data_IF_083475251103
#
_entry.id   IF_083475251103
#
_cell.length_a   1.000
_cell.length_b   1.000
_cell.length_c   1.000
_cell.angle_alpha   90.00
_cell.angle_beta   90.00
_cell.angle_gamma   90.00
#
_symmetry.space_group_name_H-M   'P 1'
#
loop_
_entity.id
_entity.type
_entity.pdbx_description
1 polymer ?
#
# COMPACT_ATOMS: atom_id res chain seq x y z
N UNK A 1 -11.38 -35.24 9.15
CA UNK A 1 -11.02 -34.62 8.13
C UNK A 1 -10.13 -33.07 8.96
N UNK A 2 -10.70 -32.69 10.14
CA UNK A 2 -9.83 -31.87 10.96
C UNK A 2 -8.61 -31.93 12.19
N UNK A 3 -8.39 -33.25 12.63
CA UNK A 3 -7.85 -33.52 13.84
C UNK A 3 -6.28 -33.80 12.68
N UNK A 4 -6.09 -34.64 11.74
CA UNK A 4 -4.91 -34.67 10.57
C UNK A 4 -4.27 -33.99 10.16
N UNK A 5 -5.27 -32.44 9.73
CA UNK A 5 -4.87 -31.08 9.52
C UNK A 5 -3.96 -30.00 10.36
N UNK A 6 -4.90 -30.31 11.64
CA UNK A 6 -4.58 -29.48 12.80
C UNK A 6 -3.03 -30.52 13.41
N UNK A 7 -2.73 -31.77 13.44
CA UNK A 7 -1.51 -32.35 13.49
C UNK A 7 0.05 -32.13 12.40
N UNK A 8 -0.60 -31.87 11.07
CA UNK A 8 -0.09 -31.72 10.45
C UNK A 8 0.50 -29.92 9.97
N UNK A 9 -0.17 -29.49 10.99
CA UNK A 9 -0.04 -27.73 10.97
C UNK A 9 1.09 -27.68 12.35
N UNK A 10 0.89 -28.02 13.32
CA UNK A 10 1.78 -28.41 14.18
C UNK A 10 3.12 -28.46 14.22
N UNK A 11 2.99 -30.02 13.39
CA UNK A 11 4.72 -30.51 13.24
C UNK A 11 5.07 -29.28 12.44
N UNK A 12 4.93 -28.66 11.04
CA UNK A 12 5.13 -27.98 10.54
C UNK A 12 5.56 -26.74 11.08
N UNK A 13 4.70 -26.26 12.24
CA UNK A 13 4.92 -25.10 13.05
C UNK A 13 6.59 -25.03 13.76
N UNK A 14 6.62 -26.44 14.61
CA UNK A 14 7.25 -27.12 15.18
C UNK A 14 8.57 -27.18 14.09
N UNK A 15 8.58 -27.91 12.88
CA UNK A 15 9.77 -27.69 11.97
C UNK A 15 10.58 -26.23 11.50
N UNK A 16 9.23 -25.44 11.44
CA UNK A 16 9.49 -24.15 10.94
C UNK A 16 10.67 -23.40 12.26
N UNK A 17 10.22 -23.56 13.58
CA UNK A 17 10.97 -23.03 14.87
C UNK A 17 12.55 -23.59 14.51
N UNK A 18 12.52 -25.10 14.68
CA UNK A 18 13.80 -25.60 14.86
C UNK A 18 14.35 -24.82 13.38
N UNK A 19 14.16 -24.76 12.07
CA UNK A 19 15.16 -24.30 11.34
C UNK A 19 15.06 -22.80 11.41
N UNK A 20 14.51 -21.79 11.83
CA UNK A 20 14.46 -20.63 12.11
C UNK A 20 15.60 -20.39 13.50
N UNK A 21 15.24 -21.35 14.11
CA UNK A 21 16.75 -21.20 15.43
C UNK A 21 17.66 -21.69 14.97
N UNK A 22 18.17 -22.72 14.08
CA UNK A 22 19.19 -22.79 13.14
C UNK A 22 19.77 -22.41 12.33
N UNK A 23 19.12 -21.12 11.60
CA UNK A 23 19.69 -19.98 11.33
C UNK A 23 20.45 -18.94 11.83
N UNK A 24 19.39 -18.94 12.96
CA UNK A 24 20.23 -17.63 14.04
C UNK A 24 21.18 -18.08 14.81
N UNK A 25 21.07 -19.32 14.66
CA UNK A 25 22.46 -20.03 15.54
C UNK A 25 23.78 -19.97 14.83
N UNK A 26 23.03 -19.92 13.38
CA UNK A 26 24.46 -20.22 12.35
C UNK A 26 24.85 -18.36 12.55
N UNK A 27 24.25 -17.45 12.59
CA UNK A 27 24.56 -16.36 12.12
C UNK A 27 24.94 -15.55 13.59
N UNK A 28 24.63 -16.26 14.48
CA UNK A 28 25.27 -15.73 15.82
C UNK A 28 26.44 -15.38 15.88
N UNK A 29 27.78 -16.53 15.78
CA UNK A 29 28.66 -15.81 15.80
C UNK A 29 29.48 -15.70 14.83
N UNK A 30 28.81 -15.66 13.84
CA UNK A 30 29.54 -15.30 12.40
C UNK A 30 29.64 -13.84 11.87
N UNK A 31 28.72 -13.16 12.17
CA UNK A 31 28.81 -11.43 11.72
C UNK A 31 29.22 -10.46 13.25
N UNK A 32 30.24 -10.13 12.78
CA UNK A 32 30.13 -8.77 13.56
C UNK A 32 29.38 -7.80 13.10
N UNK A 33 28.54 -7.36 13.60
CA UNK A 33 27.34 -5.70 12.64
C UNK A 33 28.78 -4.97 12.45
N UNK A 34 28.48 -4.55 11.73
CA UNK A 34 29.22 -3.53 10.69
C UNK A 34 28.97 -2.28 11.06
N UNK A 35 28.84 -1.33 11.36
CA UNK A 35 28.30 0.23 11.88
C UNK A 35 27.95 0.96 10.52
N UNK A 36 26.67 1.08 10.78
CA UNK A 36 26.32 1.91 9.21
C UNK A 36 27.17 3.27 9.00
N UNK A 37 27.20 3.02 8.10
CA UNK A 37 27.85 4.34 7.16
C UNK A 37 27.30 4.71 5.66
N UNK A 38 26.16 5.72 5.64
CA UNK A 38 25.74 6.33 4.29
C UNK A 38 26.61 6.24 3.15
N UNK A 39 27.74 6.77 3.41
CA UNK A 39 29.15 6.86 2.74
C UNK A 39 29.51 5.88 1.95
N UNK A 40 29.10 4.65 2.02
CA UNK A 40 29.66 2.96 1.63
C UNK A 40 28.68 2.91 1.09
N UNK A 41 27.50 3.23 1.20
CA UNK A 41 26.56 2.68 0.87
C UNK A 41 25.95 3.27 -0.87
N UNK A 42 26.07 2.51 -2.17
CA UNK A 42 25.40 2.86 -3.10
C UNK A 42 24.36 2.08 -3.86
N UNK A 43 24.04 1.33 -3.30
CA UNK A 43 23.74 0.29 -3.82
C UNK A 43 22.61 -0.41 -3.12
N UNK A 44 21.01 0.03 -2.95
CA UNK A 44 19.83 -0.86 -2.01
C UNK A 44 19.05 -1.27 -2.34
N UNK A 45 18.74 -2.45 -1.73
CA UNK A 45 17.30 -3.34 -1.62
C UNK A 45 16.55 -3.06 -0.82
N UNK A 46 15.31 -3.17 -1.49
CA UNK A 46 13.96 -3.08 -0.58
C UNK A 46 13.14 -4.19 -0.95
N UNK A 47 12.98 -5.19 0.62
CA UNK A 47 11.66 -6.20 0.55
C UNK A 47 10.86 -5.86 0.73
N UNK A 48 9.41 -5.59 -0.04
CA UNK A 48 8.23 -6.03 0.18
C UNK A 48 7.79 -7.31 -0.65
N UNK A 49 7.60 -8.64 0.37
CA UNK A 49 7.72 -10.11 0.13
C UNK A 49 6.38 -10.08 0.20
N UNK A 50 5.55 -9.25 0.56
CA UNK A 50 3.96 -9.60 1.22
C UNK A 50 2.71 -9.03 -0.18
N UNK A 51 3.59 -8.63 -1.53
CA UNK A 51 2.89 -8.22 -2.42
C UNK A 51 1.61 -7.06 -1.66
N UNK A 52 1.48 -6.64 -0.83
CA UNK A 52 0.42 -5.43 -0.52
C UNK A 52 0.84 -4.29 -0.59
N UNK A 53 -0.06 -3.84 -2.07
CA UNK A 53 -0.64 -2.51 -2.72
C UNK A 53 -0.01 -1.53 -1.81
N UNK A 54 -0.64 -0.99 -0.57
CA UNK A 54 -0.65 -0.10 0.29
C UNK A 54 0.33 0.03 0.64
N UNK A 55 1.34 -0.70 1.55
CA UNK A 55 2.37 -1.12 2.15
C UNK A 55 3.50 -0.86 1.05
N UNK A 56 3.38 -1.18 -0.14
CA UNK A 56 4.40 -0.41 -1.24
C UNK A 56 4.17 0.91 -2.15
N UNK A 57 2.90 1.60 -1.84
CA UNK A 57 2.60 2.74 -2.19
C UNK A 57 3.80 3.63 -1.12
N UNK A 58 3.24 3.51 0.23
CA UNK A 58 4.33 3.96 1.13
C UNK A 58 6.18 3.89 0.97
N UNK A 59 6.06 2.64 0.31
CA UNK A 59 7.45 2.41 0.51
C UNK A 59 8.15 3.31 -0.64
N UNK A 60 7.48 3.54 -1.75
CA UNK A 60 7.77 4.87 -2.87
C UNK A 60 8.37 5.88 -2.62
N UNK A 61 7.94 6.39 -1.31
CA UNK A 61 8.14 7.68 -0.83
C UNK A 61 9.32 7.87 -0.36
N UNK A 62 9.80 6.67 0.36
CA UNK A 62 11.58 6.30 1.02
C UNK A 62 12.26 5.79 -0.19
N UNK A 63 11.82 5.17 -1.31
CA UNK A 63 12.37 4.54 -2.19
C UNK A 63 12.74 6.03 -3.27
N UNK A 64 11.89 7.20 -3.34
CA UNK A 64 12.27 8.07 -4.55
C UNK A 64 13.18 8.84 -3.22
N UNK A 65 12.96 9.59 -2.22
CA UNK A 65 13.62 10.11 -1.28
C UNK A 65 15.32 9.49 -1.66
N UNK A 66 15.69 8.45 -1.14
CA UNK A 66 17.00 7.58 -1.32
C UNK A 66 17.31 8.06 -2.43
N UNK A 67 17.06 8.31 -3.94
CA UNK A 67 17.00 7.96 -5.47
C UNK A 67 17.51 9.72 -5.92
N UNK A 68 16.48 10.55 -5.44
CA UNK A 68 17.17 11.53 -5.51
C UNK A 68 18.37 12.31 -4.94
N UNK A 69 18.70 11.53 -3.79
CA UNK A 69 19.92 11.60 -2.87
C UNK A 69 21.31 10.73 -3.56
N UNK A 70 21.22 10.01 -4.68
CA UNK A 70 22.12 9.32 -5.72
C UNK A 70 22.29 8.06 -4.77
N UNK A 71 21.20 7.61 -4.33
CA UNK A 71 21.56 5.77 -4.36
C UNK A 71 20.61 5.15 -5.24
N UNK A 72 21.32 3.87 -5.90
CA UNK A 72 20.58 3.07 -6.64
C UNK A 72 19.61 2.42 -5.73
N UNK A 73 18.04 2.75 -5.22
CA UNK A 73 17.18 1.68 -5.50
C UNK A 73 16.98 1.18 -5.98
N UNK A 74 16.81 -0.46 -5.51
CA UNK A 74 16.13 -1.90 -6.02
C UNK A 74 14.76 -2.33 -4.82
N UNK A 75 13.63 -2.96 -5.35
CA UNK A 75 12.98 -3.96 -4.91
C UNK A 75 12.71 -4.82 -5.24
N UNK A 76 12.84 -5.56 -4.66
CA UNK A 76 11.87 -7.14 -4.95
C UNK A 76 10.90 -7.28 -3.95
N UNK A 77 9.99 -7.94 -4.83
CA UNK A 77 8.21 -7.80 -4.42
C UNK A 77 7.58 -8.62 -5.35
N UNK A 78 5.88 -8.92 -5.27
CA UNK A 78 5.50 -9.42 -5.48
C UNK A 78 4.61 -9.55 -7.00
N UNK A 79 4.04 -10.18 -7.57
CA UNK A 79 3.50 -9.95 -8.97
C UNK A 79 2.75 -8.28 -9.08
N UNK A 80 1.78 -8.38 -8.60
CA UNK A 80 1.08 -6.97 -8.01
C UNK A 80 1.74 -5.69 -8.02
N UNK A 81 2.60 -5.53 -6.96
CA UNK A 81 3.45 -4.39 -7.08
C UNK A 81 4.75 -4.15 -7.99
N UNK A 82 4.97 -5.38 -8.31
CA UNK A 82 6.12 -5.30 -9.78
C UNK A 82 5.20 -4.73 -10.68
N UNK A 83 4.22 -4.82 -11.30
CA UNK A 83 3.18 -4.49 -12.49
C UNK A 83 3.01 -3.33 -11.83
N UNK A 84 3.02 -2.50 -10.67
CA UNK A 84 2.17 -1.59 -10.24
C UNK A 84 3.68 -0.45 -10.65
N UNK A 85 4.52 -1.04 -10.18
CA UNK A 85 5.78 0.29 -10.27
C UNK A 85 6.82 -0.18 -11.47
N UNK A 86 5.67 -0.79 -12.48
CA UNK A 86 6.59 -0.67 -13.65
C UNK A 86 6.82 0.64 -14.27
N UNK A 87 8.26 1.33 -14.87
CA UNK A 87 8.18 2.61 -15.61
C UNK A 87 8.68 3.34 -14.41
N UNK A 88 8.65 3.01 -13.27
CA UNK A 88 9.50 3.83 -11.86
C UNK A 88 10.56 4.57 -11.87
N UNK A 89 10.61 5.83 -13.01
CA UNK A 89 11.98 5.90 -12.87
C UNK A 89 12.83 6.37 -12.09
N UNK A 90 12.50 6.53 -10.54
CA UNK A 90 13.20 6.68 -9.44
C UNK A 90 13.52 5.05 -8.60
N UNK A 91 13.72 3.83 -9.82
CA UNK A 91 13.90 2.64 -9.30
C UNK A 91 15.01 2.01 -10.10
N UNK A 92 15.84 2.12 -10.01
CA UNK A 92 16.89 0.91 -10.89
C UNK A 92 16.30 -0.26 -11.32
N UNK A 93 15.46 -1.18 -10.10
CA UNK A 93 15.16 -2.22 -10.81
C UNK A 93 13.76 -2.63 -10.09
N UNK A 94 12.73 -3.20 -10.45
CA UNK A 94 11.69 -4.14 -10.13
C UNK A 94 12.13 -5.73 -9.87
N UNK A 95 12.61 -6.67 -8.86
CA UNK A 95 12.47 -7.92 -8.78
C UNK A 95 11.52 -8.70 -8.79
N UNK A 96 11.39 -9.69 -8.79
CA UNK A 96 9.77 -10.69 -9.29
C UNK A 96 10.23 -11.37 -7.57
N UNK A 97 9.88 -11.20 -6.72
CA UNK A 97 9.71 -12.47 -5.53
C UNK A 97 8.85 -13.55 -5.79
N UNK A 98 9.22 -15.06 -5.62
CA UNK A 98 8.93 -16.21 -6.03
C UNK A 98 9.64 -16.95 -4.64
N UNK A 99 8.60 -17.82 -3.90
CA UNK A 99 9.04 -18.77 -2.99
C UNK A 99 10.27 -19.90 -3.85
N UNK A 100 11.00 -19.95 -3.53
CA UNK A 100 12.29 -20.59 -3.94
C UNK A 100 13.21 -20.18 -4.94
N UNK A 101 12.81 -19.10 -5.08
CA UNK A 101 13.60 -18.46 -7.00
C UNK A 101 15.13 -18.64 -6.67
N UNK A 102 15.73 -18.93 -8.07
CA UNK A 102 16.89 -18.26 -7.88
C UNK A 102 17.94 -16.86 -7.81
N UNK A 103 18.58 -16.79 -6.93
CA UNK A 103 19.23 -15.88 -6.47
C UNK A 103 20.48 -15.27 -7.22
N UNK A 104 21.04 -15.85 -7.78
CA UNK A 104 22.20 -15.20 -8.35
C UNK A 104 22.24 -14.15 -9.41
N UNK A 105 21.28 -13.46 -9.84
CA UNK A 105 20.63 -12.30 -10.73
C UNK A 105 20.46 -11.01 -9.37
N UNK A 106 19.70 -11.27 -8.13
CA UNK A 106 20.29 -10.50 -6.89
C UNK A 106 21.39 -9.80 -6.20
N UNK A 107 22.40 -11.50 -6.56
CA UNK A 107 23.70 -11.53 -6.10
C UNK A 107 24.50 -10.77 -6.95
N UNK A 108 24.53 -11.04 -8.43
CA UNK A 108 25.34 -10.05 -9.30
C UNK A 108 25.06 -8.95 -9.56
N UNK A 109 23.87 -8.26 -8.60
CA UNK A 109 23.45 -6.97 -8.63
C UNK A 109 24.25 -6.05 -7.38
N UNK A 110 24.79 -7.31 -6.56
CA UNK A 110 25.96 -6.35 -5.83
C UNK A 110 25.40 -5.00 -4.50
N UNK A 111 24.26 -5.60 -3.72
CA UNK A 111 23.78 -4.54 -2.87
C UNK A 111 24.61 -4.51 -1.67
N UNK A 112 25.23 -2.88 -1.03
CA UNK A 112 25.99 -2.61 -0.44
C UNK A 112 24.75 -2.50 0.97
N UNK A 113 23.10 -2.23 1.00
CA UNK A 113 22.43 -2.61 1.69
C UNK A 113 20.87 -3.56 1.43
N UNK A 114 20.74 -4.10 2.24
CA UNK A 114 19.16 -4.40 1.77
C UNK A 114 18.15 -4.15 3.01
N UNK A 115 17.25 -3.29 2.82
CA UNK A 115 16.20 -2.90 3.89
C UNK A 115 14.54 -3.78 3.83
N UNK A 116 14.93 -4.28 4.93
CA UNK A 116 13.62 -5.30 4.93
C UNK A 116 12.35 -4.43 6.14
N UNK A 117 11.59 -4.07 5.48
CA UNK A 117 10.64 -2.88 6.02
C UNK A 117 9.66 -3.59 7.23
N UNK A 118 9.52 -5.34 6.94
CA UNK A 118 8.37 -6.15 7.71
C UNK A 118 8.94 -6.34 9.25
N UNK A 119 7.90 -6.59 10.21
CA UNK A 119 8.19 -7.24 11.88
C UNK A 119 8.61 -8.71 11.47
N UNK A 120 8.39 -9.38 10.45
CA UNK A 120 7.79 -10.80 10.23
C UNK A 120 9.16 -11.53 10.28
N UNK A 121 9.06 -12.37 11.27
CA UNK A 121 10.15 -13.16 11.59
C UNK A 121 10.15 -14.87 10.95
N UNK A 122 10.29 -15.25 10.08
CA UNK A 122 10.58 -16.15 9.70
C UNK A 122 11.71 -17.07 8.98
N UNK A 123 12.29 -17.97 8.90
CA UNK A 123 13.38 -18.95 8.37
C UNK A 123 13.61 -18.31 6.85
N UNK A 124 12.47 -18.41 6.08
CA UNK A 124 12.27 -18.08 5.03
C UNK A 124 12.74 -16.48 4.43
N UNK A 125 12.63 -15.81 5.46
CA UNK A 125 12.71 -14.40 5.11
C UNK A 125 14.79 -14.30 5.35
N UNK A 126 15.18 -14.74 6.85
CA UNK A 126 16.47 -14.48 7.33
C UNK A 126 16.82 -15.88 6.19
N UNK A 127 16.81 -16.36 5.67
CA UNK A 127 17.73 -17.28 4.63
C UNK A 127 17.44 -16.42 3.67
N UNK A 128 16.41 -15.70 2.92
CA UNK A 128 16.74 -14.84 1.85
C UNK A 128 18.08 -13.61 2.25
N UNK A 129 18.41 -13.32 3.08
CA UNK A 129 19.10 -12.01 3.77
C UNK A 129 20.38 -12.53 3.61
N UNK A 130 19.95 -14.18 4.38
CA UNK A 130 22.18 -14.51 4.29
C UNK A 130 22.19 -15.04 2.99
N UNK A 131 21.39 -14.86 2.16
CA UNK A 131 21.93 -15.68 0.72
C UNK A 131 22.27 -14.38 -0.21
N UNK A 132 21.53 -13.17 0.03
CA UNK A 132 22.15 -11.82 -0.87
C UNK A 132 23.07 -11.73 -0.70
N UNK A 133 23.58 -11.72 1.10
CA UNK A 133 24.89 -11.29 1.16
C UNK A 133 25.63 -10.11 1.16
N UNK A 134 24.50 -9.05 1.26
CA UNK A 134 24.40 -7.88 1.53
C UNK A 134 25.46 -7.27 2.17
N UNK A 135 27.10 -6.37 2.30
CA UNK A 135 27.36 -5.98 3.69
C UNK A 135 26.21 -5.54 4.74
N UNK A 136 25.17 -4.65 4.61
CA UNK A 136 24.28 -4.09 5.91
C UNK A 136 22.73 -4.73 5.25
N UNK A 137 22.31 -5.27 6.43
CA UNK A 137 21.06 -5.82 6.54
C UNK A 137 20.26 -4.98 7.46
N UNK A 138 19.16 -3.62 7.05
CA UNK A 138 18.61 -3.13 8.14
C UNK A 138 17.62 -3.41 8.30
N UNK A 139 16.39 -4.11 9.33
CA UNK A 139 15.20 -3.96 9.81
C UNK A 139 14.50 -3.57 10.75
N UNK A 140 13.15 -3.80 11.15
CA UNK A 140 12.42 -2.83 12.17
C UNK A 140 12.69 -3.93 13.48
N UNK A 141 12.90 -3.77 14.63
CA UNK A 141 12.11 -4.22 15.78
C UNK A 141 13.20 -5.74 15.98
N UNK A 142 14.27 -5.96 15.72
CA UNK A 142 15.31 -6.94 15.07
C UNK A 142 16.60 -6.49 15.92
N UNK A 143 16.57 -6.20 16.97
CA UNK A 143 18.01 -6.14 17.40
C UNK A 143 18.62 -7.57 17.85
N UNK A 144 17.58 -8.41 18.59
CA UNK A 144 18.16 -9.61 18.80
C UNK A 144 18.73 -10.66 17.82
N UNK A 145 18.55 -9.87 16.32
CA UNK A 145 18.96 -10.85 15.31
C UNK A 145 20.38 -10.25 14.78
N UNK A 146 21.55 -11.09 14.83
CA UNK A 146 23.14 -11.11 14.72
C UNK A 146 22.89 -10.73 12.96
N UNK A 147 22.32 -11.18 12.20
CA UNK A 147 21.78 -11.07 10.43
C UNK A 147 21.69 -10.03 10.50
N UNK A 148 20.87 -9.03 11.02
CA UNK A 148 20.59 -7.46 10.70
C UNK A 148 21.68 -6.87 11.65
N UNK A 149 22.37 -6.21 10.58
CA UNK A 149 24.01 -5.07 10.98
C UNK A 149 22.77 -3.74 12.07
N UNK A 150 21.72 -3.45 11.17
CA UNK A 150 20.78 -2.37 11.95
C UNK A 150 19.66 -2.62 12.04
N UNK A 151 19.10 -2.04 13.17
CA UNK A 151 17.92 -2.58 13.66
C UNK A 151 17.49 -1.51 14.18
N UNK A 152 16.08 -0.52 13.62
CA UNK A 152 15.50 1.00 13.82
C UNK A 152 14.43 0.23 14.71
N UNK A 153 14.44 0.95 16.16
CA UNK A 153 13.35 0.71 17.20
C UNK A 153 12.09 1.68 16.37
N UNK A 154 11.33 0.99 16.51
CA UNK A 154 9.75 1.51 15.66
C UNK A 154 8.83 0.81 16.48
N UNK A 155 8.28 1.04 17.80
CA UNK A 155 7.03 0.91 18.37
C UNK A 155 5.91 1.76 18.99
N UNK A 156 6.39 2.50 18.45
CA UNK A 156 5.30 3.83 17.91
C UNK A 156 4.26 3.72 17.62
N UNK A 157 3.23 3.25 18.24
CA UNK A 157 1.73 3.22 17.36
C UNK A 157 0.96 4.13 17.14
N UNK A 158 1.37 5.12 17.26
CA UNK A 158 0.01 6.25 17.90
C UNK A 158 0.53 7.34 16.14
N UNK A 159 1.84 7.03 15.60
CA UNK A 159 2.44 7.39 14.59
C UNK A 159 1.47 7.24 13.21
N UNK A 160 1.41 7.84 12.19
CA UNK A 160 1.14 7.18 11.28
C UNK A 160 2.19 6.85 10.56
N UNK A 161 1.63 5.75 9.44
CA UNK A 161 2.82 4.50 8.80
C UNK A 161 3.90 5.19 8.53
N UNK A 162 3.49 6.55 7.45
CA UNK A 162 5.00 6.82 6.59
C UNK A 162 6.26 7.39 7.71
N UNK A 163 5.94 7.62 9.31
CA UNK A 163 6.68 8.07 10.43
C UNK A 163 7.91 6.95 10.18
N UNK A 164 7.81 5.51 10.43
CA UNK A 164 8.47 4.30 10.12
C UNK A 164 8.95 4.26 8.87
N UNK A 165 9.05 4.70 7.58
CA UNK A 165 9.93 4.96 6.58
C UNK A 165 10.45 5.92 6.69
N UNK A 166 10.17 7.26 6.99
CA UNK A 166 10.95 8.37 7.39
C UNK A 166 12.16 7.62 7.92
N UNK A 167 11.97 6.69 9.10
CA UNK A 167 13.21 6.59 9.65
C UNK A 167 14.76 5.90 8.82
N UNK A 168 13.77 4.97 7.94
CA UNK A 168 14.58 4.45 6.69
C UNK A 168 16.00 5.57 6.41
N UNK A 169 14.76 6.83 5.81
CA UNK A 169 15.41 7.91 5.16
C UNK A 169 17.01 8.25 6.33
N UNK A 170 16.38 9.12 7.58
CA UNK A 170 16.89 9.31 8.45
C UNK A 170 18.03 8.56 8.65
N UNK A 171 17.90 7.48 8.62
CA UNK A 171 19.33 6.43 9.01
C UNK A 171 20.41 6.81 7.75
N UNK A 172 19.59 7.14 6.63
CA UNK A 172 20.34 7.61 4.89
C UNK A 172 20.82 8.76 5.14
N UNK A 173 20.70 9.64 6.60
CA UNK A 173 20.91 10.99 6.53
C UNK A 173 20.05 12.15 6.25
N UNK A 174 19.09 11.29 5.47
CA UNK A 174 17.66 12.25 4.82
C UNK A 174 16.68 12.92 5.87
N UNK A 175 16.88 14.14 5.45
CA UNK A 175 15.70 14.21 6.59
C UNK A 175 14.84 15.32 5.79
N UNK A 176 13.53 15.00 5.66
CA UNK A 176 12.25 15.45 5.07
C UNK A 176 11.17 15.53 5.37
N UNK A 177 10.55 16.76 5.62
CA UNK A 177 9.28 16.52 6.68
C UNK A 177 8.28 16.42 5.46
N UNK A 178 8.20 16.64 4.17
CA UNK A 178 7.19 16.01 3.24
C UNK A 178 7.74 15.15 2.91
N UNK A 179 6.71 13.69 3.31
CA UNK A 179 6.65 12.41 2.90
C UNK A 179 5.57 12.41 1.53
N UNK A 180 5.82 12.31 0.38
CA UNK A 180 5.05 12.25 -0.87
C UNK A 180 5.51 10.90 -1.38
N UNK A 181 3.79 9.91 -1.89
CA UNK A 181 4.26 8.78 -2.56
C UNK A 181 4.43 9.15 -3.63
N UNK A 182 4.88 8.34 -4.73
CA UNK A 182 5.04 8.45 -6.06
C UNK A 182 4.83 6.84 -6.51
N UNK A 183 3.90 7.10 -7.59
CA UNK A 183 3.29 5.97 -8.72
C UNK A 183 3.76 6.27 -10.06
N UNK A 184 4.37 5.30 -10.99
CA UNK A 184 4.56 5.78 -12.07
C UNK A 184 3.00 5.99 -13.07
N UNK A 185 3.30 6.13 -14.38
CA UNK A 185 1.93 6.56 -14.87
C UNK A 185 2.07 5.06 -15.68
N UNK A 186 0.63 4.24 -16.44
CA UNK A 186 0.42 3.49 -17.62
C UNK A 186 -0.14 3.99 -18.67
N UNK A 187 0.27 4.66 -19.46
CA UNK A 187 0.16 4.99 -20.90
C UNK A 187 -1.37 4.79 -21.47
N UNK A 188 -1.35 3.04 -21.44
CA UNK A 188 -2.34 2.06 -21.91
C UNK A 188 -3.29 2.36 -20.96
N UNK A 189 -3.35 2.26 -19.99
CA UNK A 189 -4.27 1.88 -18.49
C UNK A 189 -5.47 3.07 -18.71
N UNK A 190 -4.07 4.37 -18.94
CA UNK A 190 -5.02 5.49 -19.03
C UNK A 190 -5.62 6.10 -20.23
N UNK A 191 -5.17 5.29 -21.45
CA UNK A 191 -5.91 5.82 -22.31
C UNK A 191 -7.40 4.89 -22.42
N UNK A 192 -7.38 4.26 -21.89
CA UNK A 192 -8.39 2.99 -21.25
C UNK A 192 -9.82 3.84 -20.54
N UNK A 193 -8.78 4.08 -19.83
CA UNK A 193 -9.48 5.72 -18.61
C UNK A 193 -10.40 6.29 -19.40
N UNK A 194 -9.74 6.95 -20.02
CA UNK A 194 -10.09 8.46 -20.54
C UNK A 194 -11.17 7.66 -21.44
N UNK A 195 -10.61 6.71 -22.34
CA UNK A 195 -11.86 6.24 -23.76
C UNK A 195 -13.47 6.08 -22.43
N UNK A 196 -13.33 5.37 -21.37
CA UNK A 196 -14.66 5.02 -20.70
C UNK A 196 -15.28 6.66 -20.00
N UNK A 197 -13.96 7.50 -19.60
CA UNK A 197 -14.97 8.06 -19.08
C UNK A 197 -15.54 9.09 -20.25
N UNK A 198 -15.02 9.05 -21.37
CA UNK A 198 -15.37 10.12 -22.48
C UNK A 198 -16.78 9.49 -23.08
N UNK A 199 -17.28 8.54 -22.23
CA UNK A 199 -18.69 7.87 -22.88
C UNK A 199 -19.81 8.47 -22.05
N UNK A 200 -19.51 9.55 -21.04
CA UNK A 200 -20.38 10.26 -20.39
C UNK A 200 -19.94 11.64 -20.71
N UNK A 201 -21.05 12.51 -21.22
CA UNK A 201 -20.88 13.70 -21.70
C UNK A 201 -21.62 14.67 -21.41
N UNK A 202 -20.86 16.04 -21.20
CA UNK A 202 -21.30 17.00 -20.09
C UNK A 202 -21.29 16.80 -18.58
N UNK A 203 -20.21 15.53 -18.22
CA UNK A 203 -19.83 15.55 -16.93
C UNK A 203 -18.94 17.26 -16.54
N UNK A 204 -19.71 17.40 -14.87
CA UNK A 204 -18.63 18.23 -14.45
C UNK A 204 -17.46 17.40 -13.25
N UNK A 205 -17.72 16.79 -12.58
CA UNK A 205 -17.10 16.23 -11.94
C UNK A 205 -17.10 14.57 -12.20
N UNK A 206 -16.00 13.53 -11.69
CA UNK A 206 -15.57 12.31 -11.99
C UNK A 206 -15.39 12.10 -10.59
N UNK A 207 -15.85 11.34 -9.99
CA UNK A 207 -15.92 10.27 -8.55
C UNK A 207 -15.65 8.95 -8.67
N UNK A 208 -14.57 8.36 -8.17
CA UNK A 208 -14.11 7.15 -8.15
C UNK A 208 -14.91 6.56 -6.89
N UNK A 209 -15.55 5.01 -6.78
CA UNK A 209 -15.84 4.79 -5.46
C UNK A 209 -15.02 3.55 -5.42
N UNK A 210 -14.32 3.03 -4.41
CA UNK A 210 -13.82 1.93 -4.39
C UNK A 210 -14.82 1.14 -2.55
N UNK A 211 -15.63 0.52 -2.98
CA UNK A 211 -16.70 0.00 -1.80
C UNK A 211 -15.86 -1.55 -1.01
N UNK A 212 -14.58 -1.74 -2.10
CA UNK A 212 -14.49 -3.12 -1.44
C UNK A 212 -13.21 -3.51 -0.74
N UNK A 213 -12.68 -4.24 0.46
CA UNK A 213 -11.54 -4.07 0.98
C UNK A 213 -11.14 -5.53 0.79
N UNK A 214 -9.59 -6.25 1.72
CA UNK A 214 -9.25 -7.39 1.73
C UNK A 214 -10.43 -7.92 3.00
N UNK A 215 -10.65 -7.12 3.97
CA UNK A 215 -11.99 -7.48 5.11
C UNK A 215 -13.31 -7.17 5.14
N UNK A 216 -13.58 -8.36 4.97
CA UNK A 216 -15.80 -8.10 4.77
C UNK A 216 -16.34 -7.47 5.42
N UNK A 217 -15.78 -7.04 6.67
CA UNK A 217 -15.75 -5.94 7.61
C UNK A 217 -15.74 -4.08 7.25
N UNK A 218 -15.08 -4.45 6.31
CA UNK A 218 -14.27 -2.75 6.33
C UNK A 218 -14.93 -2.51 4.61
N UNK A 219 -15.80 -3.16 4.55
CA UNK A 219 -16.48 -3.36 3.03
C UNK A 219 -17.49 -2.61 3.00
N UNK A 220 -18.56 -1.66 2.15
CA UNK A 220 -19.70 -1.34 1.99
C UNK A 220 -20.63 -2.47 1.26
N UNK A 221 -21.93 -2.43 2.08
CA UNK A 221 -22.99 -3.28 1.33
C UNK A 221 -23.41 -2.45 0.18
N UNK A 222 -24.18 -3.57 -0.73
CA UNK A 222 -24.68 -2.92 -2.10
C UNK A 222 -25.84 -2.24 -1.57
N UNK A 223 -26.48 -1.96 -0.84
CA UNK A 223 -27.76 -0.82 -0.32
C UNK A 223 -26.64 0.31 -0.42
N UNK A 224 -25.55 0.53 0.87
CA UNK A 224 -24.96 1.89 1.06
C UNK A 224 -24.53 2.27 -0.77
N UNK A 225 -24.00 1.24 -1.69
CA UNK A 225 -23.10 1.96 -2.84
C UNK A 225 -24.55 2.37 -3.69
N UNK A 226 -25.32 1.89 -3.68
CA UNK A 226 -27.15 2.27 -4.67
C UNK A 226 -27.48 4.00 -3.81
N UNK A 227 -27.63 3.76 -2.38
CA UNK A 227 -28.24 5.17 -2.03
C UNK A 227 -26.62 6.05 -2.18
N UNK A 228 -25.94 5.97 -2.33
CA UNK A 228 -25.18 6.54 -2.47
C UNK A 228 -24.40 7.15 -3.75
N UNK A 229 -24.84 6.44 -4.81
CA UNK A 229 -24.77 6.61 -6.34
C UNK A 229 -25.88 7.56 -6.88
N UNK A 230 -26.91 7.31 -6.24
CA UNK A 230 -28.39 7.86 -6.24
C UNK A 230 -28.29 9.37 -6.03
N UNK A 231 -27.62 9.51 -4.35
CA UNK A 231 -27.42 11.55 -3.69
C UNK A 231 -26.74 11.38 -5.25
N UNK A 232 -25.40 11.20 -5.50
CA UNK A 232 -24.70 11.94 -6.19
C UNK A 232 -24.99 12.38 -7.51
N UNK A 233 -25.49 11.45 -8.12
CA UNK A 233 -26.37 11.92 -9.51
C UNK A 233 -27.72 12.50 -9.48
N UNK A 234 -28.49 12.83 -7.89
CA UNK A 234 -29.46 14.02 -7.73
C UNK A 234 -28.90 15.18 -7.20
N UNK A 235 -27.31 15.32 -7.00
CA UNK A 235 -26.48 16.65 -7.21
C UNK A 235 -27.09 17.72 -8.31
N UNK A 236 -26.38 18.87 -7.88
CA UNK A 236 -27.26 19.61 -8.77
C UNK A 236 -26.33 20.16 -10.32
N UNK A 237 -25.35 19.26 -10.33
CA UNK A 237 -24.26 18.73 -11.11
C UNK A 237 -24.05 17.62 -11.71
N UNK A 238 -23.61 17.58 -13.13
CA UNK A 238 -23.60 16.21 -13.56
C UNK A 238 -22.27 15.63 -13.12
N UNK A 239 -22.69 14.51 -12.30
CA UNK A 239 -21.40 13.73 -11.60
C UNK A 239 -21.16 12.48 -12.46
N UNK A 240 -19.97 11.88 -13.11
CA UNK A 240 -19.94 10.38 -13.14
C UNK A 240 -19.23 9.76 -12.68
N UNK A 241 -19.95 8.53 -12.29
CA UNK A 241 -19.65 8.01 -11.04
C UNK A 241 -18.17 6.53 -11.57
N UNK A 242 -17.51 6.03 -11.16
CA UNK A 242 -16.56 5.02 -11.52
C UNK A 242 -16.38 4.23 -10.38
N UNK A 243 -16.72 2.55 -10.40
CA UNK A 243 -16.14 1.62 -9.35
C UNK A 243 -14.66 1.11 -9.88
N UNK A 244 -14.11 1.29 -8.55
CA UNK A 244 -12.75 0.87 -8.20
C UNK A 244 -13.12 -0.50 -7.54
N UNK A 245 -11.94 -1.48 -8.23
CA UNK A 245 -11.73 -2.33 -7.59
C UNK A 245 -11.91 -4.20 -8.19
N UNK A 246 -11.92 -4.89 -7.67
CA UNK A 246 -12.18 -6.19 -8.21
C UNK A 246 -13.28 -6.22 -9.04
N UNK A 247 -13.32 -6.39 -10.24
CA UNK A 247 -13.78 -5.99 -11.65
C UNK A 247 -15.43 -7.24 -11.09
N UNK A 248 -14.67 -8.77 -10.57
CA UNK A 248 -16.20 -9.64 -9.77
C UNK A 248 -16.84 -9.03 -9.09
N UNK A 249 -16.29 -8.47 -7.90
CA UNK A 249 -16.86 -7.98 -6.77
C UNK A 249 -18.34 -6.50 -7.27
N UNK A 250 -17.57 -6.23 -8.03
CA UNK A 250 -18.22 -4.92 -8.72
C UNK A 250 -19.22 -5.40 -9.48
N UNK A 251 -19.02 -6.27 -10.65
CA UNK A 251 -20.44 -6.61 -11.21
C UNK A 251 -21.28 -7.32 -10.70
N UNK A 252 -20.96 -7.90 -9.39
CA UNK A 252 -21.90 -8.99 -8.59
C UNK A 252 -22.85 -7.86 -7.56
N UNK A 253 -22.60 -5.97 -7.66
CA UNK A 253 -23.36 -5.20 -7.17
C UNK A 253 -24.29 -5.20 -8.39
N UNK A 254 -24.31 -5.46 -9.32
CA UNK A 254 -25.62 -5.52 -10.46
C UNK A 254 -26.19 -3.61 -10.43
N UNK A 255 -25.45 -2.91 -10.67
CA UNK A 255 -25.50 -1.52 -10.54
C UNK A 255 -25.15 -0.85 -12.29
N UNK A 256 -26.23 -0.57 -13.03
CA UNK A 256 -25.99 -0.10 -14.42
C UNK A 256 -25.90 1.39 -14.40
N UNK A 257 -25.87 2.06 -12.70
CA UNK A 257 -26.02 3.49 -13.14
C UNK A 257 -24.38 4.08 -12.91
N UNK A 258 -23.14 2.85 -12.81
CA UNK A 258 -22.30 3.43 -12.53
C UNK A 258 -21.32 2.74 -14.06
N UNK A 259 -20.11 3.90 -14.00
CA UNK A 259 -18.96 2.87 -14.81
C UNK A 259 -17.94 2.14 -14.28
N UNK A 260 -17.68 1.16 -14.83
CA UNK A 260 -16.26 0.44 -14.05
C UNK A 260 -15.63 -0.16 -15.35
N UNK A 261 -14.35 -0.25 -15.49
CA UNK A 261 -13.64 -1.06 -16.33
C UNK A 261 -13.67 -2.55 -16.26
N UNK A 262 -14.22 -3.15 -16.93
CA UNK A 262 -14.21 -4.80 -17.20
C UNK A 262 -12.75 -5.09 -17.61
N UNK A 263 -11.80 -6.24 -16.42
CA UNK A 263 -10.53 -6.79 -16.24
C UNK A 263 -9.63 -5.78 -15.76
N UNK A 264 -10.09 -5.16 -15.32
CA UNK A 264 -9.24 -3.98 -14.05
C UNK A 264 -8.29 -4.28 -12.97
N UNK A 265 -7.31 -4.37 -13.67
CA UNK A 265 -6.18 -4.58 -12.38
C UNK A 265 -5.51 -3.55 -11.91
N UNK A 266 -4.25 -3.75 -11.21
CA UNK A 266 -3.74 -2.46 -10.16
C UNK A 266 -3.27 -1.48 -11.37
N UNK A 267 -3.07 -1.59 -12.21
CA UNK A 267 -2.63 -0.07 -12.93
C UNK A 267 -3.91 0.47 -13.55
N UNK A 268 -4.80 -0.02 -14.15
CA UNK A 268 -6.52 0.31 -14.28
C UNK A 268 -6.66 1.12 -12.53
N UNK A 269 -6.81 0.58 -11.70
CA UNK A 269 -7.02 1.29 -10.38
C UNK A 269 -6.12 2.72 -10.38
N UNK A 270 -4.71 2.64 -10.48
CA UNK A 270 -4.28 3.49 -10.39
C UNK A 270 -4.58 4.84 -11.27
N UNK A 271 -4.91 4.67 -12.74
CA UNK A 271 -5.10 5.70 -13.94
C UNK A 271 -6.92 5.93 -13.48
N UNK A 272 -7.94 5.05 -12.59
CA UNK A 272 -8.87 5.52 -12.52
C UNK A 272 -8.50 6.85 -11.47
N UNK A 273 -8.07 6.35 -10.40
CA UNK A 273 -7.75 7.78 -9.44
C UNK A 273 -6.77 8.64 -9.69
N UNK A 274 -6.06 8.48 -10.75
CA UNK A 274 -5.34 9.97 -11.09
C UNK A 274 -6.48 10.72 -12.42
N UNK A 275 -7.29 9.88 -12.54
CA UNK A 275 -8.43 10.74 -13.87
C UNK A 275 -9.36 11.50 -13.26
N UNK A 276 -9.95 10.92 -11.62
CA UNK A 276 -11.10 11.15 -10.84
C UNK A 276 -10.63 12.85 -10.41
N UNK A 277 -11.92 13.11 -10.00
CA UNK A 277 -11.86 14.50 -8.79
C UNK A 277 -11.92 14.39 -7.66
N UNK A 278 -12.61 13.46 -6.96
CA UNK A 278 -12.95 12.59 -6.02
C UNK A 278 -12.81 11.24 -5.85
N UNK A 279 -12.29 10.80 -4.55
CA UNK A 279 -12.37 9.63 -4.39
C UNK A 279 -12.83 9.13 -3.35
N UNK A 280 -13.76 8.35 -2.97
CA UNK A 280 -14.62 7.81 -1.71
C UNK A 280 -14.06 6.35 -1.90
N UNK A 281 -13.82 5.86 -0.76
CA UNK A 281 -13.25 4.65 -0.51
C UNK A 281 -13.31 4.01 1.13
N UNK A 282 -13.55 2.75 1.08
CA UNK A 282 -13.23 2.23 2.53
C UNK A 282 -11.72 1.87 2.50
N UNK A 283 -11.03 1.82 3.49
CA UNK A 283 -9.81 1.44 4.53
C UNK A 283 -9.26 0.49 4.07
N UNK A 284 -8.31 0.65 2.13
CA UNK A 284 -7.82 0.18 1.37
C UNK A 284 -6.31 0.71 0.76
N UNK A 285 -5.61 -0.02 0.17
CA UNK A 285 -5.01 0.65 -0.48
C UNK A 285 -5.05 1.56 -1.51
N UNK A 286 -6.19 1.91 -2.11
CA UNK A 286 -6.33 2.83 -2.51
C UNK A 286 -6.89 4.74 -1.85
N UNK A 287 -6.54 4.32 -0.55
CA UNK A 287 -6.03 5.75 0.14
C UNK A 287 -4.83 6.00 0.44
N UNK A 288 -3.35 5.29 0.09
CA UNK A 288 -2.75 5.61 -0.37
C UNK A 288 -2.37 6.00 -1.69
N UNK A 289 -3.22 5.35 -3.00
CA UNK A 289 -2.82 5.84 -3.78
C UNK A 289 -3.26 7.25 -4.25
N UNK A 290 -4.53 7.75 -4.06
CA UNK A 290 -5.16 8.75 -3.85
C UNK A 290 -4.28 9.76 -3.13
N UNK A 291 -3.71 9.29 -2.03
CA UNK A 291 -2.70 10.70 -1.65
C UNK A 291 -1.66 10.58 -2.57
N UNK A 292 -1.31 9.84 -3.26
CA UNK A 292 0.01 9.49 -4.24
C UNK A 292 -0.49 10.88 -5.22
N UNK A 293 -1.36 11.07 -5.60
CA UNK A 293 -2.10 12.19 -6.27
C UNK A 293 -2.31 13.11 -5.73
N UNK A 294 -2.12 13.23 -4.86
CA UNK A 294 -3.33 14.59 -3.46
C UNK A 294 -4.64 14.68 -4.17
N UNK A 295 -5.37 13.85 -4.50
CA UNK A 295 -6.74 13.69 -4.47
C UNK A 295 -7.37 14.25 -3.47
N UNK A 296 -8.49 15.21 -4.29
CA UNK A 296 -9.46 15.24 -2.65
C UNK A 296 -10.06 13.37 -2.57
N UNK A 297 -10.77 13.16 -1.45
CA UNK A 297 -10.96 11.84 -0.79
C UNK A 297 -11.69 11.91 0.33
N UNK A 298 -12.79 11.06 0.56
CA UNK A 298 -13.99 10.66 1.83
C UNK A 298 -13.18 9.26 1.84
N UNK A 299 -12.55 9.09 2.75
CA UNK A 299 -12.24 7.51 3.14
C UNK A 299 -13.22 6.89 4.76
N UNK A 300 -13.40 5.87 4.34
CA UNK A 300 -14.29 5.43 5.67
C UNK A 300 -13.78 3.95 6.58
N UNK A 301 -13.90 4.65 7.06
CA UNK A 301 -12.95 3.50 8.54
C UNK A 301 -13.42 2.87 9.59
N UNK A 302 -13.30 1.32 10.10
CA UNK A 302 -13.85 1.21 11.03
C UNK A 302 -12.63 1.35 12.51
N UNK A 303 -13.62 1.32 13.78
CA UNK A 303 -13.18 0.89 14.29
C UNK A 303 -11.59 -0.25 15.32
N UNK A 304 -11.88 -1.36 14.07
CA UNK A 304 -10.99 -2.81 14.45
C UNK A 304 -9.79 -2.22 14.69
N UNK A 305 -9.37 -2.68 15.65
CA UNK A 305 -7.62 -2.71 16.10
C UNK A 305 -6.86 -3.81 15.00
N UNK A 306 -5.74 -4.05 14.06
CA UNK A 306 -4.71 -4.38 13.50
C UNK A 306 -4.35 -5.78 14.48
N UNK A 307 -4.31 -7.01 14.10
CA UNK A 307 -4.49 -8.05 14.36
C UNK A 307 -3.14 -8.31 15.23
N UNK A 308 -1.99 -7.81 14.47
CA UNK A 308 -0.99 -7.79 14.80
C UNK A 308 -0.08 -7.00 15.89
N UNK A 309 -0.54 -5.68 15.96
CA UNK A 309 -0.04 -5.08 16.69
C UNK A 309 -1.16 -4.65 17.97
N UNK A 310 -2.69 -5.19 17.27
CA UNK A 310 -3.46 -4.40 18.70
C UNK A 310 -3.69 -2.95 18.64
N UNK A 311 -3.69 -2.15 17.49
CA UNK A 311 -3.66 -0.69 17.69
C UNK A 311 -4.56 -0.07 16.48
N UNK A 312 -5.86 1.05 16.24
CA UNK A 312 -6.19 1.38 15.99
C UNK A 312 -5.69 1.74 14.53
N UNK A 313 -5.90 0.82 13.26
CA UNK A 313 -5.59 1.06 11.73
C UNK A 313 -6.14 2.34 11.23
N UNK A 314 -7.10 2.79 12.14
CA UNK A 314 -7.67 4.19 11.40
C UNK A 314 -6.67 5.42 11.50
N UNK A 315 -5.73 4.99 12.35
CA UNK A 315 -4.64 6.06 13.32
C UNK A 315 -3.48 5.99 12.46
N UNK A 316 -2.77 5.04 12.16
CA UNK A 316 -1.80 4.02 11.49
C UNK A 316 -2.03 4.57 9.97
N UNK A 317 -3.22 3.71 9.52
CA UNK A 317 -2.85 4.25 8.10
C UNK A 317 -4.11 5.07 7.68
N UNK A 318 -4.59 6.27 8.66
CA UNK A 318 -4.97 7.28 8.20
C UNK A 318 -4.33 8.08 6.63
N UNK A 319 -5.27 8.65 5.94
CA UNK A 319 -5.29 9.24 4.74
C UNK A 319 -3.67 10.48 5.20
N UNK A 320 -3.98 10.77 6.03
CA UNK A 320 -2.08 11.71 6.28
C UNK A 320 -2.25 13.29 5.43
N UNK A 321 -2.97 13.51 4.62
CA UNK A 321 -2.95 14.79 3.99
C UNK A 321 -4.37 15.29 3.94
N UNK A 322 -4.25 16.95 3.86
CA UNK A 322 -5.33 17.64 4.00
C UNK A 322 -6.58 17.71 2.98
N UNK A 323 -6.23 17.51 2.16
CA UNK A 323 -7.58 16.98 1.22
C UNK A 323 -8.29 15.85 1.43
N UNK A 324 -8.01 15.19 1.85
CA UNK A 324 -8.47 13.94 2.25
C UNK A 324 -9.44 14.13 3.92
N UNK A 325 -10.43 13.79 3.59
CA UNK A 325 -11.38 13.71 4.93
C UNK A 325 -11.54 12.30 5.34
N UNK A 326 -11.20 11.98 6.62
CA UNK A 326 -11.28 10.47 7.16
C UNK A 326 -12.51 10.44 8.29
N UNK A 327 -13.49 9.48 7.71
CA UNK A 327 -14.95 9.32 8.81
C UNK A 327 -14.47 7.63 9.43
N UNK A 328 -14.33 7.80 10.72
CA UNK A 328 -14.10 6.43 11.40
C UNK A 328 -15.86 6.32 12.11
N UNK A 329 -16.69 4.72 11.18
CA UNK A 329 -18.09 4.65 11.65
C UNK A 329 -17.43 3.72 13.25
N UNK A 330 -19.01 4.07 13.52
CA UNK A 330 -19.18 3.65 15.22
C UNK A 330 -19.33 2.44 15.24
N UNK A 331 -19.96 1.91 14.06
CA UNK A 331 -20.04 0.41 14.36
C UNK A 331 -19.11 -0.72 13.70
N UNK A 332 -19.11 -1.60 14.35
CA UNK A 332 -18.19 -2.78 14.14
C UNK A 332 -17.79 -2.95 12.30
N UNK A 333 -18.88 -3.00 12.03
CA UNK A 333 -18.49 -3.03 10.45
C UNK A 333 -19.05 -1.78 9.68
N UNK A 334 -18.42 -1.56 8.52
CA UNK A 334 -18.97 -0.28 7.69
C UNK A 334 -19.77 -0.85 7.06
N UNK A 335 -21.06 -2.28 6.70
CA UNK A 335 -22.29 -2.33 6.32
C UNK A 335 -22.97 -2.16 7.22
N UNK A 336 -22.61 -1.63 8.53
CA UNK A 336 -23.83 -1.31 9.30
C UNK A 336 -24.29 -0.02 9.29
N UNK A 337 -23.15 0.70 9.03
CA UNK A 337 -23.27 2.49 8.82
C UNK A 337 -24.27 2.92 7.93
N UNK A 338 -25.11 3.87 7.94
CA UNK A 338 -25.93 4.45 7.26
C UNK A 338 -25.66 5.63 6.34
N UNK A 339 -25.55 5.93 4.97
CA UNK A 339 -24.88 7.00 3.89
C UNK A 339 -24.92 8.20 4.85
N UNK A 340 -26.10 8.42 5.49
CA UNK A 340 -26.21 10.06 5.80
C UNK A 340 -25.07 10.04 6.94
N UNK A 341 -24.54 8.99 7.88
CA UNK A 341 -23.35 9.66 8.57
C UNK A 341 -22.02 9.66 7.73
N UNK A 342 -22.17 9.82 6.50
CA UNK A 342 -20.89 10.08 4.97
C UNK A 342 -21.40 11.25 4.79
N UNK A 343 -22.85 11.32 4.14
CA UNK A 343 -23.09 12.27 3.35
C UNK A 343 -22.97 13.68 3.42
N UNK A 344 -23.00 14.21 4.73
CA UNK A 344 -22.58 15.48 4.45
C UNK A 344 -20.80 15.85 4.26
N UNK A 345 -19.59 15.11 4.69
CA UNK A 345 -18.73 15.31 4.32
C UNK A 345 -18.53 15.19 2.45
N UNK A 346 -19.18 14.10 2.56
CA UNK A 346 -19.09 14.10 0.46
C UNK A 346 -19.63 14.58 -0.14
N UNK A 347 -20.53 15.82 -0.15
CA UNK A 347 -21.24 16.36 -0.94
C UNK A 347 -20.57 17.70 -0.65
N UNK A 348 -20.11 17.79 0.57
CA UNK A 348 -18.77 19.39 1.11
C UNK A 348 -17.75 19.25 0.20
N UNK A 349 -16.67 17.92 -0.18
CA UNK A 349 -16.04 17.82 -0.21
C UNK A 349 -16.55 17.97 -2.05
N UNK A 350 -17.69 17.67 -3.19
CA UNK A 350 -17.79 17.47 -4.34
C UNK A 350 -18.90 18.94 -4.85
N UNK A 351 -18.86 19.43 -3.97
CA UNK A 351 -19.21 20.64 -3.79
C UNK A 351 -18.25 21.85 -3.82
N UNK A 352 -17.45 21.41 -3.50
CA UNK A 352 -15.68 22.69 -3.36
C UNK A 352 -15.25 22.82 -4.42
N UNK A 353 -15.02 21.04 -5.12
CA UNK A 353 -14.75 21.05 -6.55
C UNK A 353 -15.33 21.67 -7.96
N UNK A 354 -17.02 21.78 -7.73
CA UNK A 354 -17.18 22.65 -9.10
C UNK A 354 -17.07 24.09 -9.04
N UNK A 355 -17.10 24.39 -7.65
CA UNK A 355 -16.84 26.15 -7.49
C UNK A 355 -15.51 25.83 -7.83
N UNK A 356 -14.68 25.56 -7.68
CA UNK A 356 -12.85 25.53 -8.05
C UNK A 356 -13.05 25.65 -9.59
N UNK A 357 -13.70 24.63 -10.11
CA UNK A 357 -13.90 24.43 -11.52
C UNK A 357 -14.16 25.57 -12.24
N UNK A 358 -15.43 26.29 -11.90
CA UNK A 358 -15.78 27.63 -11.89
C UNK A 358 -15.34 29.38 -11.95
N UNK A 359 -14.41 28.73 -11.21
CA UNK A 359 -13.22 30.08 -11.20
C UNK A 359 -11.67 30.01 -12.01
N UNK A 360 -11.61 29.03 -12.93
CA UNK A 360 -10.65 29.18 -13.63
C UNK A 360 -10.91 29.14 -15.01
#
# INVERSE_FOLDING_TARGET
>A
MGMFKQLTRKKNAFFRKIKFNLINYRYRNKRERQPFNPAQIQRVLFLRLDDKVGDMVVTTGCAKLLSEHGYQVSVLTGPICRQMLAGADFLERVYLYQPRMALDELRAAGFDAVVDFDDVKTYERFKLLADLGARCNIGFNKDEYKLYDWSIAFFDSQRHISARYKEVARLFGIVNEHYHYHLPGDAAERQRVEHLLAQEKGREICIAINPFTASVDKDFCRHQVADLIERLHALPYKVSVVMVGHSEKIRQLNLDTALYLPDSNINSAVEVIRCCDLVITADTAIVHIARAFDKPMVAVYNKRKLKDTGLPGYTIWAPGYDKAKQVVCEEVNVADMTIDAIWPVIKVQADSLVVSAGQA
#
